data_IF_854229558506
#
_entry.id   IF_854229558506
#
_cell.length_a   1.000
_cell.length_b   1.000
_cell.length_c   1.000
_cell.angle_alpha   90.00
_cell.angle_beta   90.00
_cell.angle_gamma   90.00
#
_symmetry.space_group_name_H-M   'P 1'
#
loop_
_entity.id
_entity.type
_entity.pdbx_description
1 polymer ?
#
# COMPACT_ATOMS: atom_id res chain seq x y z
N UNK A 1 7.57 21.83 -5.85
CA UNK A 1 7.04 20.82 -4.01
C UNK A 1 5.33 20.71 -4.45
N UNK A 2 5.15 19.24 -4.46
CA UNK A 2 3.74 18.36 -3.99
C UNK A 2 4.15 17.49 -3.39
N UNK A 3 3.36 17.06 -2.61
CA UNK A 3 3.74 17.09 -1.13
C UNK A 3 3.99 15.87 -0.50
N UNK A 4 4.91 15.20 0.62
CA UNK A 4 4.88 14.67 1.58
C UNK A 4 3.42 15.02 2.29
N UNK A 5 2.71 13.33 2.18
CA UNK A 5 1.72 13.51 2.92
C UNK A 5 1.40 13.90 3.87
N UNK A 6 0.05 14.50 4.42
CA UNK A 6 -0.27 15.37 5.24
C UNK A 6 0.70 14.89 7.15
N UNK A 7 1.22 16.19 7.79
CA UNK A 7 1.59 15.56 8.86
C UNK A 7 0.54 15.08 10.23
N UNK A 8 1.33 14.69 10.78
CA UNK A 8 0.04 13.55 11.97
C UNK A 8 -0.17 12.21 11.64
N UNK A 9 -1.37 12.02 12.22
CA UNK A 9 -2.14 10.99 12.01
C UNK A 9 -3.56 11.25 10.78
N UNK A 10 -3.61 10.96 9.83
CA UNK A 10 -4.80 11.13 8.77
C UNK A 10 -5.12 9.54 7.80
N UNK A 11 -6.37 9.62 8.20
CA UNK A 11 -6.98 8.71 7.03
C UNK A 11 -6.93 8.46 5.41
N UNK A 12 -6.68 8.31 4.67
CA UNK A 12 -6.48 8.07 3.33
C UNK A 12 -6.79 6.73 2.46
N UNK A 13 -7.44 7.13 1.65
CA UNK A 13 -8.02 5.90 0.54
C UNK A 13 -6.50 5.70 -0.43
N UNK A 14 -6.07 4.38 0.20
CA UNK A 14 -5.12 4.21 -1.29
C UNK A 14 -4.89 3.48 -2.06
N UNK A 15 -4.59 3.50 -3.05
CA UNK A 15 -5.22 2.81 -4.83
C UNK A 15 -3.96 2.63 -5.44
N UNK A 16 -3.92 1.51 -6.13
CA UNK A 16 -2.99 1.24 -7.44
C UNK A 16 -3.13 2.16 -8.19
N UNK A 17 -1.72 2.63 -9.22
CA UNK A 17 -2.15 3.15 -10.64
C UNK A 17 -3.18 3.14 -11.79
N UNK A 18 -3.43 1.12 -11.91
CA UNK A 18 -4.59 1.31 -12.39
C UNK A 18 -5.91 1.26 -12.18
N UNK A 19 -5.97 2.15 -10.50
CA UNK A 19 -7.29 2.16 -10.22
C UNK A 19 -7.75 1.74 -9.32
N UNK A 20 -7.39 0.50 -9.09
CA UNK A 20 -7.75 -0.80 -7.83
C UNK A 20 -7.54 -0.14 -6.23
N UNK A 21 -8.95 -0.07 -5.37
CA UNK A 21 -8.12 0.42 -4.35
C UNK A 21 -7.92 -0.97 -3.27
N UNK A 22 -6.79 -0.14 -2.55
CA UNK A 22 -6.17 -1.21 -1.31
C UNK A 22 -7.33 -1.77 -0.99
N UNK A 23 -7.71 -2.72 0.13
CA UNK A 23 -8.50 -3.64 1.41
C UNK A 23 -8.01 -4.77 1.97
N UNK A 24 -8.51 -4.68 2.72
CA UNK A 24 -8.79 -6.08 3.86
C UNK A 24 -9.81 -7.02 3.43
N UNK A 25 -9.52 -8.25 2.73
CA UNK A 25 -10.80 -9.23 2.32
C UNK A 25 -11.63 -9.95 3.42
N UNK A 26 -12.70 -10.44 3.43
CA UNK A 26 -13.07 -10.42 4.56
C UNK A 26 -13.25 -11.98 4.15
N UNK A 27 -14.15 -13.09 5.02
CA UNK A 27 -15.07 -13.85 4.43
C UNK A 27 -16.42 -13.86 5.17
N UNK A 28 -17.51 -14.01 4.40
CA UNK A 28 -18.75 -13.62 4.86
C UNK A 28 -18.98 -15.13 4.88
N UNK A 29 -19.67 -15.74 6.34
CA UNK A 29 -20.46 -16.98 6.30
C UNK A 29 -21.58 -16.26 7.21
N UNK A 30 -23.13 -17.42 6.70
CA UNK A 30 -24.07 -17.02 6.96
C UNK A 30 -23.92 -16.42 8.51
N UNK A 31 -24.60 -15.61 8.70
CA UNK A 31 -24.25 -14.53 9.70
C UNK A 31 -22.90 -13.64 10.53
N UNK A 32 -21.92 -14.06 9.97
CA UNK A 32 -20.70 -14.07 10.84
C UNK A 32 -19.52 -13.84 9.32
N UNK A 33 -18.82 -12.38 9.43
CA UNK A 33 -17.66 -12.19 9.16
C UNK A 33 -16.72 -12.10 10.11
N UNK A 34 -15.98 -13.32 8.90
CA UNK A 34 -14.46 -13.13 9.46
C UNK A 34 -13.19 -13.14 8.69
N UNK A 35 -12.19 -12.70 9.58
CA UNK A 35 -10.91 -11.87 9.02
C UNK A 35 -9.90 -13.18 9.11
N UNK A 36 -9.40 -13.45 7.80
CA UNK A 36 -8.18 -13.93 8.45
C UNK A 36 -7.34 -13.59 9.47
N UNK A 37 -6.06 -14.03 10.09
CA UNK A 37 -4.72 -13.68 10.79
C UNK A 37 -4.27 -13.80 10.57
N UNK A 38 -2.75 -13.54 9.84
CA UNK A 38 -3.03 -12.11 9.31
C UNK A 38 -4.03 -11.79 8.30
N UNK A 39 -4.59 -10.43 8.07
CA UNK A 39 -5.10 -10.30 7.14
C UNK A 39 -4.20 -9.66 5.75
N UNK A 40 -4.52 -10.54 4.51
CA UNK A 40 -3.76 -9.58 3.49
C UNK A 40 -4.52 -8.86 2.81
N UNK A 41 -3.63 -7.66 2.70
CA UNK A 41 -4.00 -6.38 2.38
C UNK A 41 -3.54 -6.95 0.43
N UNK A 42 -4.65 -6.36 -0.20
CA UNK A 42 -4.67 -6.97 -1.19
C UNK A 42 -5.35 -6.00 -2.41
N UNK A 43 -4.75 -5.86 -3.69
CA UNK A 43 -5.79 -4.57 -4.39
C UNK A 43 -7.25 -5.20 -4.89
N UNK A 44 -8.13 -4.74 -4.58
CA UNK A 44 -9.67 -4.98 -4.60
C UNK A 44 -9.67 -5.17 -5.94
N UNK A 45 -10.94 -5.90 -6.44
CA UNK A 45 -11.40 -5.99 -7.48
C UNK A 45 -12.07 -4.76 -8.08
N UNK A 46 -12.97 -4.01 -8.84
CA UNK A 46 -13.16 -2.93 -8.96
C UNK A 46 -14.52 -2.89 -8.62
N UNK A 47 -15.17 -2.08 -8.38
CA UNK A 47 -16.69 -1.58 -7.96
C UNK A 47 -16.61 -2.17 -6.09
N UNK A 48 -15.43 -2.45 -5.67
CA UNK A 48 -16.10 -2.64 -4.07
C UNK A 48 -15.02 -1.39 -3.52
N UNK A 49 -15.76 -1.12 -2.37
CA UNK A 49 -16.22 -0.09 -1.82
C UNK A 49 -14.43 0.44 -1.21
N UNK A 50 -13.94 1.59 -1.04
CA UNK A 50 -12.66 1.41 -0.66
C UNK A 50 -12.18 1.89 0.76
N UNK A 51 -11.46 0.62 1.06
CA UNK A 51 -10.68 0.82 2.81
C UNK A 51 -10.00 1.79 3.11
N UNK A 52 -10.27 2.57 4.36
CA UNK A 52 -9.60 3.92 4.82
C UNK A 52 -8.56 3.25 5.42
N UNK A 53 -7.50 3.88 5.23
CA UNK A 53 -5.94 3.38 5.75
C UNK A 53 -5.29 4.53 7.15
N UNK A 54 -5.47 4.20 8.24
CA UNK A 54 -5.04 5.33 8.77
C UNK A 54 -3.26 5.56 8.25
N UNK A 55 -2.72 6.45 8.55
CA UNK A 55 -1.58 6.57 7.92
C UNK A 55 -0.76 8.02 8.67
N UNK A 56 0.30 7.42 9.26
CA UNK A 56 0.83 8.31 10.59
C UNK A 56 2.24 8.44 10.35
N UNK A 57 2.31 9.80 9.97
CA UNK A 57 4.04 10.24 10.20
C UNK A 57 4.53 10.61 10.97
N UNK A 58 5.73 9.94 10.92
CA UNK A 58 6.99 9.37 11.68
C UNK A 58 7.87 9.95 11.38
N UNK A 59 8.24 11.08 10.71
CA UNK A 59 9.80 11.57 10.18
C UNK A 59 9.94 11.74 9.13
N UNK A 60 10.86 12.23 8.18
CA UNK A 60 11.14 12.38 6.44
C UNK A 60 10.77 11.36 6.09
N UNK A 61 9.68 11.44 5.36
CA UNK A 61 9.17 10.53 4.49
C UNK A 61 8.85 9.01 5.27
N UNK A 62 9.09 9.13 6.22
CA UNK A 62 8.65 7.78 7.06
C UNK A 62 7.18 7.40 7.62
N UNK A 63 6.23 6.35 7.69
CA UNK A 63 5.48 6.48 7.74
C UNK A 63 5.08 5.43 8.66
N UNK A 64 3.84 5.03 9.05
CA UNK A 64 3.09 3.72 9.41
C UNK A 64 1.64 3.86 8.51
N UNK A 65 1.15 2.70 7.68
CA UNK A 65 0.10 2.98 7.06
C UNK A 65 -0.59 1.45 7.68
N UNK A 66 -1.33 1.40 8.77
CA UNK A 66 -2.28 1.05 9.16
C UNK A 66 -1.47 -0.04 10.33
N UNK A 67 -2.03 -1.60 10.36
CA UNK A 67 -1.21 -2.66 10.53
C UNK A 67 -0.28 -3.20 9.60
N UNK A 68 0.14 -2.66 8.58
CA UNK A 68 0.60 -2.99 7.47
C UNK A 68 1.97 -3.35 7.67
N UNK A 69 1.99 -4.79 7.42
CA UNK A 69 3.57 -5.36 7.79
C UNK A 69 3.85 -6.49 6.30
N UNK A 70 5.29 -6.30 6.49
CA UNK A 70 5.99 -7.26 5.43
C UNK A 70 5.76 -8.75 6.00
N UNK A 71 5.11 -9.81 5.65
CA UNK A 71 5.38 -11.47 6.08
C UNK A 71 5.65 -12.31 4.81
N UNK A 72 6.93 -12.45 4.60
CA UNK A 72 7.19 -13.56 3.47
C UNK A 72 7.17 -13.32 2.33
N UNK A 73 7.30 -11.49 1.98
CA UNK A 73 7.35 -10.87 0.78
C UNK A 73 5.91 -10.83 0.33
N UNK A 74 5.15 -10.70 1.30
CA UNK A 74 3.19 -10.34 1.01
C UNK A 74 2.98 -9.29 1.99
N UNK A 75 1.89 -8.28 1.93
CA UNK A 75 1.72 -7.92 2.64
C UNK A 75 0.58 -8.07 3.05
N UNK A 76 0.57 -7.77 4.64
CA UNK A 76 -0.75 -8.03 5.55
C UNK A 76 -0.83 -6.76 6.32
N UNK A 77 -2.34 -6.93 7.02
CA UNK A 77 -2.51 -6.00 8.11
C UNK A 77 -2.40 -7.03 9.61
N UNK A 78 -1.58 -6.49 10.56
CA UNK A 78 -1.46 -7.75 11.45
C UNK A 78 -1.42 -6.71 12.76
N UNK A 79 -2.37 -6.54 13.52
CA UNK A 79 -2.74 -6.01 14.63
C UNK A 79 -1.87 -6.67 16.12
N UNK A 80 -1.44 -7.72 15.81
CA UNK A 80 -1.10 -8.50 17.23
C UNK A 80 0.86 -8.09 16.74
N UNK A 81 0.76 -7.59 15.81
CA UNK A 81 2.73 -7.02 15.89
C UNK A 81 3.06 -5.68 15.75
N UNK A 82 4.66 -5.35 15.93
CA UNK A 82 4.38 -3.72 15.46
C UNK A 82 4.29 -3.58 13.79
N UNK A 83 3.32 -2.49 14.09
CA UNK A 83 3.63 -2.26 12.57
C UNK A 83 4.63 -1.72 11.74
N UNK A 84 5.10 -2.53 10.62
CA UNK A 84 6.18 -1.96 9.90
C UNK A 84 6.10 -0.24 9.13
N UNK A 85 7.34 0.28 9.48
CA UNK A 85 7.73 1.42 9.00
C UNK A 85 8.21 1.52 7.61
N UNK A 86 7.60 2.07 6.93
CA UNK A 86 7.35 2.49 5.53
C UNK A 86 7.78 3.75 5.03
N UNK A 87 8.74 4.13 4.11
CA UNK A 87 9.68 5.05 3.56
C UNK A 87 8.55 5.19 2.02
N UNK A 88 7.31 6.44 2.05
CA UNK A 88 6.49 6.77 1.45
C UNK A 88 7.06 8.27 0.29
N UNK A 89 7.49 8.17 -1.04
CA UNK A 89 8.42 9.15 -1.41
C UNK A 89 7.05 9.16 -2.82
N UNK A 90 6.44 10.69 -2.79
CA UNK A 90 6.28 11.12 -4.25
C UNK A 90 7.17 11.09 -5.51
N UNK A 91 6.69 10.48 -6.42
CA UNK A 91 7.37 10.68 -7.45
C UNK A 91 6.57 11.40 -8.51
N UNK A 92 6.93 12.74 -9.04
CA UNK A 92 6.43 14.04 -9.55
C UNK A 92 6.34 13.54 -10.90
N UNK A 93 7.29 12.47 -11.84
CA UNK A 93 6.66 12.06 -12.93
C UNK A 93 5.40 11.02 -13.37
N UNK A 94 4.77 10.43 -12.22
CA UNK A 94 4.06 9.73 -12.04
C UNK A 94 2.54 9.95 -11.43
N UNK A 95 2.88 11.27 -10.87
CA UNK A 95 1.72 11.50 -9.75
C UNK A 95 1.10 10.60 -8.90
N UNK A 96 2.09 10.45 -8.24
CA UNK A 96 1.89 8.58 -7.45
C UNK A 96 2.91 8.71 -6.27
N UNK A 97 2.88 7.55 -5.47
CA UNK A 97 4.16 7.37 -4.61
C UNK A 97 4.33 5.85 -4.67
N UNK A 98 5.44 5.91 -4.58
CA UNK A 98 6.44 4.48 -3.96
C UNK A 98 5.94 4.29 -2.70
N UNK A 99 6.15 3.01 -2.24
CA UNK A 99 6.15 3.01 -0.77
C UNK A 99 6.97 1.38 -0.44
N UNK A 100 7.61 2.32 0.04
CA UNK A 100 9.38 1.43 -0.02
C UNK A 100 9.84 0.81 1.73
N UNK A 101 10.15 0.07 2.06
CA UNK A 101 10.63 -1.08 2.97
C UNK A 101 11.68 -0.03 3.65
N UNK A 102 12.14 0.55 5.21
CA UNK A 102 12.78 0.93 5.67
C UNK A 102 14.01 -0.35 5.69
N UNK A 103 15.49 0.26 5.26
CA UNK A 103 17.00 -0.35 5.16
C UNK A 103 16.24 -1.34 4.39
N UNK A 104 15.67 -1.72 2.85
CA UNK A 104 15.48 -2.77 2.06
C UNK A 104 15.23 -1.72 0.55
N UNK A 105 15.55 -2.55 0.08
CA UNK A 105 15.46 -2.63 -1.95
C UNK A 105 13.92 -2.86 -1.93
N UNK A 106 13.46 -3.33 -1.04
CA UNK A 106 11.95 -3.90 -1.61
C UNK A 106 10.88 -2.33 -1.06
N UNK A 107 10.34 -2.85 -2.50
CA UNK A 107 8.50 -1.67 -2.31
C UNK A 107 7.09 -2.44 -2.01
N UNK A 108 6.21 -1.88 -1.96
CA UNK A 108 4.85 -2.66 -2.21
C UNK A 108 4.87 -2.83 -3.94
N UNK A 109 4.36 -3.64 -4.29
CA UNK A 109 3.92 -4.15 -5.81
C UNK A 109 2.90 -4.56 -5.68
N UNK A 110 1.52 -4.15 -6.56
CA UNK A 110 0.39 -4.78 -7.09
C UNK A 110 0.51 -5.92 -8.10
N UNK A 111 0.14 -6.98 -8.04
CA UNK A 111 -0.65 -8.10 -8.67
C UNK A 111 -1.18 -7.66 -10.30
N UNK A 112 -0.27 -7.92 -10.83
CA UNK A 112 -1.34 -7.68 -11.98
C UNK A 112 -2.70 -7.77 -12.40
N UNK A 113 -3.73 -7.03 -13.15
CA UNK A 113 -4.73 -7.24 -13.27
C UNK A 113 -5.33 -8.57 -13.93
N UNK A 114 -6.49 -9.16 -12.93
CA UNK A 114 -6.58 -10.33 -13.88
C UNK A 114 -6.27 -11.62 -12.75
N UNK A 115 -4.92 -11.51 -12.52
CA UNK A 115 -4.60 -12.71 -11.57
C UNK A 115 -5.21 -13.66 -10.32
N UNK A 116 -5.47 -14.39 -9.57
CA UNK A 116 -6.48 -14.97 -9.10
C UNK A 116 -5.73 -14.48 -7.54
N UNK A 117 -4.42 -14.10 -7.29
CA UNK A 117 -4.14 -13.62 -6.73
C UNK A 117 -4.13 -12.06 -6.57
N UNK A 118 -4.82 -11.29 -5.45
CA UNK A 118 -4.55 -9.95 -5.59
C UNK A 118 -3.93 -9.21 -4.06
N UNK A 119 -3.11 -10.17 -3.87
CA UNK A 119 -2.58 -9.56 -2.35
C UNK A 119 -1.44 -8.80 -3.09
N UNK A 120 -1.05 -7.58 -1.99
CA UNK A 120 0.45 -6.89 -2.16
C UNK A 120 1.36 -7.48 -1.88
N UNK A 121 2.11 -7.65 -2.81
CA UNK A 121 3.74 -8.09 -2.74
C UNK A 121 4.82 -7.24 -1.68
N UNK A 122 5.94 -7.46 -1.16
CA UNK A 122 7.10 -6.95 -0.71
C UNK A 122 8.40 -7.11 -1.37
N UNK A 123 8.57 -6.58 -2.68
CA UNK A 123 9.71 -7.18 -3.50
C UNK A 123 10.40 -5.91 -4.14
N UNK A 124 11.61 -6.69 -3.98
CA UNK A 124 12.69 -5.40 -5.59
C UNK A 124 12.09 -5.48 -6.17
N UNK A 125 11.63 -3.63 -6.56
CA UNK A 125 11.36 -3.03 -8.21
C UNK A 125 12.51 -2.86 -8.28
N UNK A 126 12.42 -3.22 -10.08
CA UNK A 126 13.27 -2.58 -11.18
C UNK A 126 13.07 -1.27 -11.10
N UNK A 127 13.74 -0.41 -11.11
CA UNK A 127 14.07 1.39 -11.14
C UNK A 127 14.90 1.37 -12.65
N UNK A 128 14.07 1.66 -13.83
CA UNK A 128 14.88 2.45 -15.13
C UNK A 128 15.92 3.41 -14.63
N UNK A 129 16.94 3.32 -15.68
CA UNK A 129 18.28 4.03 -15.30
C UNK A 129 17.80 5.34 -15.95
N UNK A 130 16.60 6.08 -15.87
CA UNK A 130 16.50 7.55 -16.38
C UNK A 130 16.56 9.08 -15.61
N UNK A 131 16.94 10.04 -15.80
CA UNK A 131 16.71 11.16 -14.79
C UNK A 131 15.75 12.11 -15.06
N UNK A 132 14.42 11.91 -14.14
CA UNK A 132 14.39 10.95 -12.79
C UNK A 132 14.01 9.70 -13.17
N UNK A 133 14.60 8.57 -12.41
CA UNK A 133 14.04 7.32 -12.37
C UNK A 133 12.65 6.94 -12.87
N UNK A 134 12.58 6.24 -13.57
CA UNK A 134 11.08 5.63 -14.25
C UNK A 134 10.98 3.76 -13.18
N UNK A 135 9.77 4.37 -12.67
CA UNK A 135 9.37 3.09 -12.04
C UNK A 135 8.28 2.76 -12.45
N UNK A 136 8.15 1.08 -12.52
CA UNK A 136 7.34 0.10 -13.12
C UNK A 136 5.80 0.55 -12.43
N UNK A 137 4.73 1.02 -12.79
CA UNK A 137 3.61 0.77 -13.00
C UNK A 137 2.64 0.35 -11.80
N UNK A 138 3.09 -0.74 -11.33
CA UNK A 138 2.46 -1.76 -10.40
C UNK A 138 3.14 -1.59 -8.63
N UNK A 139 4.20 -0.11 -8.99
CA UNK A 139 4.96 -0.11 -7.67
C UNK A 139 4.55 1.39 -7.44
N UNK A 140 3.87 1.81 -8.02
CA UNK A 140 2.73 3.04 -8.00
C UNK A 140 1.75 3.30 -7.41
N UNK A 141 1.76 3.77 -6.25
CA UNK A 141 0.07 4.13 -5.48
C UNK A 141 -0.08 5.31 -5.81
N UNK A 142 -1.52 5.57 -5.38
CA UNK A 142 -2.14 7.00 -4.98
C UNK A 142 -2.94 7.35 -3.87
N UNK A 143 -2.46 7.88 -2.85
CA UNK A 143 -3.16 8.22 -1.72
C UNK A 143 -4.36 9.60 -1.81
N UNK A 144 -5.46 9.29 -1.37
CA UNK A 144 -6.55 9.80 -1.43
C UNK A 144 -6.60 10.40 -0.33
N UNK A 145 -7.15 11.70 0.31
CA UNK A 145 -7.01 11.93 1.91
C UNK A 145 -8.34 11.71 2.26
N UNK A 146 -8.78 11.40 2.99
CA UNK A 146 -10.45 11.48 3.71
C UNK A 146 -10.64 12.53 4.39
N UNK A 147 -12.39 13.24 4.22
CA UNK A 147 -12.28 14.04 4.24
C UNK A 147 -13.07 14.62 5.89
#
# INVERSE_FOLDING_TARGET
MSPTLAPGNKEYIIRTLDGRNLGLPFIVQPGIVVFPIPIPIVALPEGLLPQRFQVEHLGENIYRIGDAVDFRSRLFSYREVDPERWIVIFRPNHDAYTIEKVDSSAAWVAPPVGQPDSQILVQQVPVGESNPPTYPSNALFRFEPVA
#
